data_IF_165649594597
#
_entry.id   IF_165649594597
#
_cell.length_a   1.000
_cell.length_b   1.000
_cell.length_c   1.000
_cell.angle_alpha   90.00
_cell.angle_beta   90.00
_cell.angle_gamma   90.00
#
_symmetry.space_group_name_H-M   'P 1'
#
loop_
_entity.id
_entity.type
_entity.pdbx_description
1 polymer ?
#
# COMPACT_ATOMS: atom_id res chain seq x y z
N UNK A 1 -45.96 -30.97 31.18
CA UNK A 1 -45.50 -31.66 31.70
C UNK A 1 -43.68 -32.17 31.44
N UNK A 2 -44.12 -33.61 31.94
CA UNK A 2 -42.86 -34.15 32.10
C UNK A 2 -42.01 -34.07 30.86
N UNK A 3 -42.15 -33.63 29.74
CA UNK A 3 -41.29 -33.59 28.00
C UNK A 3 -40.65 -32.36 28.67
N UNK A 4 -41.04 -31.11 28.70
CA UNK A 4 -40.46 -29.76 28.69
C UNK A 4 -39.13 -29.69 29.86
N UNK A 5 -39.60 -30.20 30.85
CA UNK A 5 -38.39 -31.00 31.65
C UNK A 5 -36.88 -31.52 31.33
N UNK A 6 -37.17 -32.67 30.26
CA UNK A 6 -36.51 -33.89 30.15
C UNK A 6 -35.45 -33.24 28.93
N UNK A 7 -36.59 -32.21 28.06
CA UNK A 7 -35.57 -31.70 26.95
C UNK A 7 -34.55 -30.47 27.27
N UNK A 8 -35.04 -29.84 28.27
CA UNK A 8 -34.33 -28.41 29.20
C UNK A 8 -33.27 -29.23 29.38
N UNK A 9 -33.31 -30.49 30.05
CA UNK A 9 -32.00 -31.32 30.74
C UNK A 9 -31.12 -31.34 29.72
N UNK A 10 -31.55 -31.89 28.66
CA UNK A 10 -31.01 -32.80 27.37
C UNK A 10 -30.07 -31.35 27.08
N UNK A 11 -31.37 -30.50 26.70
CA UNK A 11 -30.13 -29.53 25.75
C UNK A 11 -29.45 -28.57 27.01
N UNK A 12 -29.01 -28.00 28.59
CA UNK A 12 -28.33 -28.41 29.52
C UNK A 12 -27.22 -28.96 28.93
N UNK A 13 -27.68 -30.20 28.96
CA UNK A 13 -26.00 -31.38 29.01
C UNK A 13 -25.29 -31.18 27.53
N UNK A 14 -26.35 -30.73 26.36
CA UNK A 14 -25.24 -30.41 25.28
C UNK A 14 -24.63 -29.66 24.77
N UNK A 15 -25.25 -28.32 25.87
CA UNK A 15 -24.27 -26.99 25.87
C UNK A 15 -23.26 -27.12 26.94
N UNK A 16 -23.18 -27.67 27.99
CA UNK A 16 -22.14 -28.17 29.05
C UNK A 16 -21.09 -29.03 28.49
N UNK A 17 -21.71 -29.64 27.65
CA UNK A 17 -20.77 -31.12 26.47
C UNK A 17 -20.31 -29.85 25.73
N UNK A 18 -20.28 -28.89 25.00
CA UNK A 18 -19.73 -28.35 23.89
C UNK A 18 -18.03 -28.18 24.56
N UNK A 19 -17.17 -28.35 23.56
CA UNK A 19 -15.62 -27.88 23.91
C UNK A 19 -15.46 -26.63 24.17
N UNK A 20 -15.79 -25.97 23.56
CA UNK A 20 -15.92 -24.56 23.62
C UNK A 20 -16.24 -23.77 25.08
N UNK A 21 -17.38 -24.17 25.40
CA UNK A 21 -17.82 -23.60 26.80
C UNK A 21 -17.20 -24.92 27.81
N UNK A 22 -16.81 -25.94 27.50
CA UNK A 22 -16.50 -26.98 28.63
C UNK A 22 -14.93 -26.04 28.86
N UNK A 23 -14.18 -25.90 27.93
CA UNK A 23 -13.14 -24.85 28.41
C UNK A 23 -12.94 -23.73 28.90
N UNK A 24 -14.13 -22.83 28.72
CA UNK A 24 -14.53 -21.82 28.91
C UNK A 24 -14.53 -21.77 30.75
N UNK A 25 -15.52 -22.58 31.30
CA UNK A 25 -15.93 -22.92 32.52
C UNK A 25 -14.41 -23.27 33.44
N UNK A 26 -13.61 -23.91 32.41
CA UNK A 26 -12.72 -24.57 33.33
C UNK A 26 -11.35 -23.60 33.60
N UNK A 27 -11.52 -22.95 32.10
CA UNK A 27 -10.16 -21.64 32.37
C UNK A 27 -10.74 -20.37 33.39
N UNK A 28 -12.37 -20.49 33.27
CA UNK A 28 -12.58 -19.16 34.51
C UNK A 28 -13.21 -19.71 35.76
N UNK A 29 -12.84 -21.35 36.16
CA UNK A 29 -13.46 -21.93 37.30
C UNK A 29 -14.78 -21.62 37.90
N UNK A 30 -15.47 -21.28 36.81
CA UNK A 30 -16.50 -21.17 36.64
C UNK A 30 -17.57 -21.82 38.25
N UNK A 31 -18.24 -21.57 38.90
CA UNK A 31 -19.09 -22.07 40.19
C UNK A 31 -20.43 -23.01 39.43
N UNK A 32 -20.94 -23.78 40.46
CA UNK A 32 -22.00 -24.07 39.60
C UNK A 32 -23.44 -23.31 39.41
N UNK A 33 -23.52 -22.06 40.33
CA UNK A 33 -24.18 -20.97 40.65
C UNK A 33 -24.19 -19.98 39.27
N UNK A 34 -22.77 -19.76 38.83
CA UNK A 34 -22.12 -19.30 37.40
C UNK A 34 -22.16 -19.83 36.55
N UNK A 35 -22.36 -20.87 35.94
CA UNK A 35 -22.61 -21.39 35.02
C UNK A 35 -23.97 -22.04 35.13
N UNK A 36 -24.83 -21.92 36.00
CA UNK A 36 -26.34 -22.00 35.27
C UNK A 36 -26.77 -20.62 35.26
N UNK A 37 -26.60 -19.41 35.57
CA UNK A 37 -26.81 -18.30 35.26
C UNK A 37 -25.67 -18.03 34.09
N UNK A 38 -25.23 -18.39 33.54
CA UNK A 38 -24.23 -18.22 32.22
C UNK A 38 -24.82 -18.80 30.99
N UNK A 39 -25.84 -20.12 31.14
CA UNK A 39 -26.00 -20.73 30.27
C UNK A 39 -27.44 -20.02 29.06
N UNK A 40 -28.13 -19.23 29.47
CA UNK A 40 -28.71 -17.93 28.12
C UNK A 40 -27.30 -17.78 27.05
N UNK A 41 -26.48 -17.57 27.62
CA UNK A 41 -25.17 -17.01 27.13
C UNK A 41 -24.27 -17.66 26.25
N UNK A 42 -23.56 -18.88 26.83
CA UNK A 42 -23.76 -20.02 26.26
C UNK A 42 -24.51 -20.33 25.19
N UNK A 43 -26.09 -20.33 25.09
CA UNK A 43 -27.03 -20.98 24.51
C UNK A 43 -26.90 -20.22 22.86
N UNK A 44 -27.05 -18.90 23.55
CA UNK A 44 -26.74 -18.01 22.76
C UNK A 44 -25.35 -17.95 21.74
N UNK A 45 -24.00 -18.03 22.69
CA UNK A 45 -22.77 -18.66 21.79
C UNK A 45 -22.54 -19.57 20.76
N UNK A 46 -23.12 -20.82 20.81
CA UNK A 46 -23.53 -21.46 20.43
C UNK A 46 -24.60 -21.64 18.89
N UNK A 47 -25.75 -20.91 19.14
CA UNK A 47 -26.33 -20.51 18.18
C UNK A 47 -25.85 -19.69 17.11
N UNK A 48 -25.27 -18.34 17.47
CA UNK A 48 -24.23 -17.44 16.76
C UNK A 48 -23.07 -18.03 16.36
N UNK A 49 -22.44 -19.31 16.51
CA UNK A 49 -21.31 -20.27 16.07
C UNK A 49 -22.06 -20.77 14.88
N UNK A 50 -23.01 -21.40 15.27
CA UNK A 50 -23.44 -22.59 14.27
C UNK A 50 -24.12 -21.59 12.81
N UNK A 51 -24.72 -20.22 13.32
CA UNK A 51 -24.93 -19.68 11.56
C UNK A 51 -23.75 -18.78 11.00
N UNK A 52 -22.85 -18.82 11.85
CA UNK A 52 -21.40 -18.68 11.23
C UNK A 52 -21.13 -19.71 10.36
N UNK A 53 -21.54 -20.66 11.27
CA UNK A 53 -20.51 -21.96 10.10
C UNK A 53 -21.47 -22.30 9.01
N UNK A 54 -23.33 -22.01 9.20
CA UNK A 54 -23.71 -22.58 8.03
C UNK A 54 -24.32 -21.38 7.18
N UNK A 55 -23.18 -20.21 7.12
CA UNK A 55 -23.38 -18.74 5.89
C UNK A 55 -25.31 -18.71 6.36
N UNK A 56 -25.86 -18.29 7.73
CA UNK A 56 -27.03 -17.91 7.73
C UNK A 56 -26.88 -16.51 7.70
N UNK A 57 -28.12 -16.30 6.88
CA UNK A 57 -28.65 -14.82 6.58
C UNK A 57 -28.51 -13.92 7.69
N UNK A 58 -29.52 -14.43 8.61
CA UNK A 58 -29.89 -13.83 9.85
C UNK A 58 -28.83 -13.42 10.84
N UNK A 59 -27.58 -13.99 10.38
CA UNK A 59 -26.26 -13.45 11.32
C UNK A 59 -25.63 -12.20 11.12
N UNK A 60 -25.92 -11.17 12.24
CA UNK A 60 -25.58 -9.84 11.55
C UNK A 60 -24.16 -9.43 11.91
N UNK A 61 -23.42 -9.96 12.42
CA UNK A 61 -22.04 -9.73 12.83
C UNK A 61 -21.04 -10.19 11.72
N UNK A 62 -21.19 -9.98 10.36
CA UNK A 62 -20.68 -10.42 9.38
C UNK A 62 -19.19 -9.83 9.52
N UNK A 63 -17.73 -10.97 9.27
CA UNK A 63 -16.59 -10.45 9.40
C UNK A 63 -16.44 -10.81 10.50
N UNK A 64 -17.21 -10.80 11.39
CA UNK A 64 -16.53 -10.88 13.27
C UNK A 64 -16.86 -12.78 13.79
N UNK A 65 -16.67 -13.15 14.89
CA UNK A 65 -16.51 -14.47 15.06
C UNK A 65 -17.23 -14.26 16.76
N UNK A 66 -17.71 -15.27 17.04
CA UNK A 66 -18.42 -14.33 18.60
C UNK A 66 -17.41 -15.19 19.35
N UNK A 67 -17.48 -15.03 20.38
CA UNK A 67 -16.32 -15.54 21.70
C UNK A 67 -17.10 -15.48 23.10
N UNK A 68 -16.58 -16.46 23.94
CA UNK A 68 -16.82 -15.89 25.14
C UNK A 68 -16.24 -15.51 25.91
N UNK A 69 -17.07 -14.10 26.79
CA UNK A 69 -15.95 -13.59 27.90
C UNK A 69 -16.69 -13.34 28.95
N UNK A 70 -15.75 -13.26 29.97
CA UNK A 70 -16.39 -12.85 31.40
C UNK A 70 -16.77 -11.20 31.06
N UNK A 71 -17.84 -11.51 32.23
CA UNK A 71 -18.52 -9.84 32.15
C UNK A 71 -19.49 -9.24 33.65
N UNK A 72 -19.17 -9.35 34.75
CA UNK A 72 -19.98 -8.97 35.96
C UNK A 72 -19.62 -10.24 36.79
N UNK A 73 -18.58 -11.37 36.14
CA UNK A 73 -18.55 -12.43 37.21
C UNK A 73 -19.62 -13.82 36.11
N UNK A 74 -19.99 -13.48 35.15
CA UNK A 74 -20.70 -14.21 34.63
C UNK A 74 -20.63 -13.87 33.13
N UNK A 75 -20.79 -15.34 31.78
CA UNK A 75 -20.06 -15.33 30.89
C UNK A 75 -21.32 -14.55 30.19
N UNK A 76 -20.36 -13.83 28.87
CA UNK A 76 -21.54 -12.92 27.94
C UNK A 76 -20.51 -13.41 26.54
N UNK A 77 -21.07 -12.85 25.45
CA UNK A 77 -20.58 -12.99 24.30
C UNK A 77 -20.48 -11.68 23.72
N UNK A 78 -19.15 -11.68 22.91
CA UNK A 78 -18.78 -10.93 22.45
C UNK A 78 -18.37 -11.34 21.05
N UNK A 79 -17.79 -10.13 20.34
CA UNK A 79 -17.46 -10.31 18.63
C UNK A 79 -15.93 -10.17 18.47
N UNK A 80 -14.87 -11.06 17.91
CA UNK A 80 -13.71 -10.34 17.38
C UNK A 80 -13.55 -10.33 16.18
N UNK A 81 -13.03 -10.10 15.49
CA UNK A 81 -12.75 -9.56 13.76
C UNK A 81 -12.07 -11.28 13.42
N UNK A 82 -12.49 -11.75 12.50
CA UNK A 82 -12.32 -13.12 12.13
C UNK A 82 -11.03 -12.55 10.87
N UNK A 83 -9.95 -13.63 11.07
CA UNK A 83 -8.55 -13.71 10.35
C UNK A 83 -8.65 -13.30 9.61
N UNK A 84 -10.09 -13.73 8.25
CA UNK A 84 -10.38 -13.37 7.14
C UNK A 84 -10.64 -12.20 7.01
N UNK A 85 -11.24 -11.20 7.93
CA UNK A 85 -11.94 -9.71 8.08
C UNK A 85 -10.27 -9.08 8.24
N UNK A 86 -9.37 -9.71 9.27
CA UNK A 86 -7.99 -8.71 9.92
C UNK A 86 -7.07 -8.90 8.48
N UNK A 87 -7.09 -10.06 7.35
CA UNK A 87 -6.41 -9.94 6.33
C UNK A 87 -6.88 -9.09 5.26
N UNK A 88 -8.20 -9.08 4.75
CA UNK A 88 -8.86 -7.85 4.19
C UNK A 88 -8.60 -6.36 4.72
N UNK A 89 -8.61 -6.24 5.59
CA UNK A 89 -8.26 -4.81 6.55
C UNK A 89 -7.15 -4.79 6.04
N UNK A 90 -6.02 -5.23 6.39
CA UNK A 90 -4.39 -5.36 6.23
C UNK A 90 -3.89 -4.84 4.91
N UNK A 91 -4.87 -5.78 4.16
CA UNK A 91 -4.50 -5.37 2.29
C UNK A 91 -4.90 -4.19 2.13
N UNK A 92 -6.43 -3.66 2.69
CA UNK A 92 -6.78 -2.74 2.28
C UNK A 92 -5.95 -1.18 2.53
N UNK A 93 -4.99 -1.13 3.94
CA UNK A 93 -4.63 -0.37 4.39
C UNK A 93 -2.78 -0.25 3.86
N UNK A 94 -2.36 -1.64 3.23
CA UNK A 94 -0.90 -1.55 2.25
C UNK A 94 -1.78 -0.88 1.32
N UNK A 95 -2.62 -1.38 0.53
CA UNK A 95 -2.83 -0.88 -0.74
C UNK A 95 -3.23 0.93 -0.75
N UNK A 96 -4.06 1.56 0.71
CA UNK A 96 -4.33 3.05 0.91
C UNK A 96 -3.00 3.44 0.68
N UNK A 97 -1.55 3.07 1.02
CA UNK A 97 -0.56 3.74 1.48
C UNK A 97 0.38 4.05 0.13
N UNK A 98 -0.22 3.55 -0.83
CA UNK A 98 0.16 3.56 -2.09
C UNK A 98 -1.03 4.35 -3.15
N UNK A 99 -0.21 5.71 -3.24
CA UNK A 99 -0.96 7.01 -3.83
C UNK A 99 -0.28 6.83 -5.07
N UNK A 100 -1.59 6.63 -5.94
CA UNK A 100 -1.39 6.52 -7.79
C UNK A 100 -2.01 8.08 -8.20
N UNK A 101 -1.71 8.70 -9.21
CA UNK A 101 -1.59 9.77 -9.45
C UNK A 101 -1.62 9.62 -11.48
N UNK A 102 -2.97 9.19 -12.04
CA UNK A 102 -3.01 9.12 -13.55
C UNK A 102 -2.60 7.97 -13.36
N UNK A 103 -2.24 6.46 -12.98
CA UNK A 103 -1.89 5.31 -12.97
C UNK A 103 -3.12 4.19 -12.91
N UNK A 104 -2.74 3.43 -13.59
CA UNK A 104 -4.03 2.07 -13.23
C UNK A 104 -4.30 1.67 -11.53
N UNK A 105 -5.36 1.19 -11.17
CA UNK A 105 -5.28 1.03 -9.57
C UNK A 105 -4.45 -0.40 -9.60
N UNK A 106 -4.59 -1.23 -10.85
CA UNK A 106 -3.99 -2.61 -10.35
C UNK A 106 -2.73 -2.57 -10.02
N UNK A 107 -2.09 -1.20 -9.82
CA UNK A 107 -0.63 -0.88 -9.93
C UNK A 107 -0.52 -0.89 -8.06
N UNK A 108 -1.22 -0.94 -7.26
CA UNK A 108 -1.30 -0.90 -6.15
C UNK A 108 -1.47 -2.79 -5.39
N UNK A 109 -1.08 -3.73 -6.75
CA UNK A 109 -1.56 -4.97 -6.38
C UNK A 109 -0.15 -5.89 -6.80
N UNK A 110 0.69 -4.88 -7.45
CA UNK A 110 2.02 -5.40 -8.26
C UNK A 110 2.84 -5.91 -6.72
N UNK A 111 3.36 -6.94 -6.52
CA UNK A 111 4.33 -7.13 -5.43
C UNK A 111 5.75 -8.01 -6.25
N UNK A 112 6.56 -7.28 -5.15
CA UNK A 112 8.07 -8.46 -5.80
C UNK A 112 7.87 -9.68 -6.42
N UNK A 113 6.96 -10.53 -5.78
CA UNK A 113 6.42 -12.08 -6.71
C UNK A 113 6.07 -11.91 -7.74
N UNK A 114 5.83 -10.73 -8.46
CA UNK A 114 5.15 -10.85 -9.96
C UNK A 114 6.24 -10.21 -10.87
N UNK A 115 7.28 -9.74 -10.78
CA UNK A 115 8.17 -9.71 -11.24
C UNK A 115 9.33 -10.73 -11.89
N UNK A 116 9.40 -10.91 -13.11
CA UNK A 116 9.84 -11.87 -13.39
C UNK A 116 11.62 -11.37 -13.54
N UNK A 117 12.65 -12.18 -12.93
CA UNK A 117 13.92 -12.05 -12.59
C UNK A 117 14.74 -13.00 -13.83
N UNK A 118 14.59 -12.93 -15.36
CA UNK A 118 14.98 -13.84 -16.05
C UNK A 118 16.33 -12.96 -17.01
N UNK A 119 16.68 -12.19 -16.29
CA UNK A 119 18.12 -11.68 -17.07
C UNK A 119 18.71 -10.78 -15.40
N UNK A 120 20.05 -10.76 -16.20
CA UNK A 120 20.80 -10.03 -14.91
C UNK A 120 20.53 -8.67 -14.70
N UNK A 121 20.39 -8.06 -15.58
CA UNK A 121 20.01 -6.40 -15.38
C UNK A 121 18.62 -6.20 -14.63
N UNK A 122 17.87 -6.61 -14.78
CA UNK A 122 16.33 -7.20 -13.73
C UNK A 122 16.68 -7.69 -12.78
N UNK A 123 17.87 -8.40 -12.75
CA UNK A 123 18.00 -8.99 -11.09
C UNK A 123 19.12 -7.99 -10.21
N UNK A 124 19.75 -7.17 -10.89
CA UNK A 124 20.56 -5.95 -10.23
C UNK A 124 19.50 -4.93 -9.92
N UNK A 125 19.02 -4.94 -10.30
CA UNK A 125 17.28 -3.88 -10.53
C UNK A 125 16.90 -3.99 -9.62
N UNK A 126 16.06 -5.10 -9.17
CA UNK A 126 15.47 -5.84 -8.24
C UNK A 126 16.17 -5.77 -6.89
N UNK A 127 17.91 -6.59 -7.12
CA UNK A 127 18.31 -6.13 -5.61
C UNK A 127 18.22 -4.96 -5.23
N UNK A 128 18.91 -3.86 -5.90
CA UNK A 128 18.79 -2.64 -5.55
C UNK A 128 17.70 -2.56 -4.42
N UNK A 129 16.36 -2.48 -5.25
CA UNK A 129 15.13 -2.22 -5.02
C UNK A 129 14.82 -2.90 -3.50
N UNK A 130 15.02 -4.10 -3.37
CA UNK A 130 15.23 -4.99 -2.03
C UNK A 130 16.07 -4.19 -1.15
N UNK A 131 17.24 -4.04 -1.61
CA UNK A 131 18.14 -3.28 -0.53
C UNK A 131 17.29 -1.51 0.25
N UNK A 132 17.21 -1.07 -0.80
CA UNK A 132 16.59 0.04 -0.42
C UNK A 132 15.14 0.08 0.64
N UNK A 133 14.83 -1.11 0.39
CA UNK A 133 13.55 -1.33 1.36
C UNK A 133 13.84 -1.53 2.48
N UNK A 134 14.95 -2.90 2.62
CA UNK A 134 15.15 -2.94 3.81
C UNK A 134 16.21 -1.86 5.02
N UNK A 135 16.58 -1.40 4.29
CA UNK A 135 17.35 -0.22 4.67
C UNK A 135 16.83 1.14 5.22
N UNK A 136 15.50 1.43 4.82
CA UNK A 136 15.00 2.71 5.00
C UNK A 136 14.58 2.57 6.11
N UNK A 137 14.41 3.64 6.80
CA UNK A 137 14.97 4.47 6.85
C UNK A 137 16.37 4.70 7.06
N UNK A 138 17.20 5.59 5.88
CA UNK A 138 18.69 5.68 6.14
C UNK A 138 19.06 6.31 5.51
N UNK A 139 20.12 7.45 5.68
CA UNK A 139 20.88 8.53 5.92
C UNK A 139 21.35 8.59 4.36
N UNK A 140 21.17 9.28 3.40
CA UNK A 140 21.95 9.41 2.29
C UNK A 140 22.05 8.15 1.16
N UNK A 141 20.54 8.18 1.74
CA UNK A 141 19.97 6.66 0.37
C UNK A 141 19.29 7.75 -0.55
N UNK A 142 19.70 6.93 -1.46
CA UNK A 142 19.11 7.65 -2.91
C UNK A 142 18.19 6.44 -3.46
N UNK A 143 17.34 7.04 -4.59
CA UNK A 143 15.93 6.30 -5.30
C UNK A 143 17.30 5.85 -6.79
N UNK A 144 16.40 5.44 -7.53
CA UNK A 144 16.76 4.96 -8.70
C UNK A 144 16.05 5.81 -10.01
N UNK A 145 16.87 6.01 -11.15
CA UNK A 145 16.55 6.51 -12.00
C UNK A 145 16.45 4.88 -13.41
N UNK A 146 15.35 4.52 -13.20
CA UNK A 146 15.56 3.44 -14.14
C UNK A 146 15.00 3.87 -15.55
N UNK A 147 15.83 3.52 -16.92
CA UNK A 147 15.36 4.41 -17.95
C UNK A 147 15.68 2.87 -19.22
N UNK A 148 14.88 2.99 -20.28
CA UNK A 148 14.90 1.86 -20.77
C UNK A 148 13.68 1.85 -21.83
N UNK A 149 13.67 1.04 -22.93
CA UNK A 149 12.61 1.29 -23.51
C UNK A 149 11.20 0.65 -23.27
N UNK A 150 10.02 1.56 -24.06
CA UNK A 150 8.86 1.12 -23.65
C UNK A 150 8.14 -0.44 -22.91
N UNK A 151 7.66 -0.83 -22.52
CA UNK A 151 7.48 -2.53 -21.91
C UNK A 151 7.95 -3.15 -21.17
N UNK A 152 9.17 -2.52 -20.90
CA UNK A 152 10.51 -3.67 -20.17
C UNK A 152 10.16 -3.54 -19.20
N UNK A 153 9.20 -3.10 -18.49
CA UNK A 153 8.81 -3.60 -17.01
C UNK A 153 9.03 -2.29 -15.97
N UNK A 154 9.75 -1.05 -16.44
CA UNK A 154 10.53 -0.16 -15.46
C UNK A 154 9.06 -0.20 -14.06
N UNK A 155 8.10 0.49 -14.31
CA UNK A 155 7.16 1.02 -13.83
C UNK A 155 6.92 0.15 -12.62
N UNK A 156 6.43 -1.42 -13.03
CA UNK A 156 6.45 -2.49 -12.77
C UNK A 156 7.01 -2.60 -11.24
N UNK A 157 8.39 -2.30 -11.70
CA UNK A 157 9.47 -2.98 -10.82
C UNK A 157 9.34 -1.87 -9.32
N UNK A 158 9.29 -0.62 -9.81
CA UNK A 158 8.55 0.98 -8.73
C UNK A 158 7.30 0.60 -8.08
N UNK A 159 6.46 0.14 -8.72
CA UNK A 159 5.47 -0.07 -8.01
C UNK A 159 5.19 -1.22 -6.85
N UNK A 160 5.70 -2.42 -7.52
CA UNK A 160 6.31 -3.53 -6.42
C UNK A 160 7.10 -3.08 -4.95
N UNK A 161 7.98 -2.30 -5.34
CA UNK A 161 8.56 -1.70 -4.46
C UNK A 161 8.05 -1.06 -3.52
N UNK A 162 6.80 0.38 -3.68
CA UNK A 162 5.82 0.69 -3.27
C UNK A 162 4.87 0.29 -2.19
N UNK A 163 4.85 -1.03 -3.05
CA UNK A 163 3.80 -2.27 -2.07
C UNK A 163 4.87 -3.00 -0.81
N UNK A 164 6.05 -3.16 -0.93
CA UNK A 164 6.94 -3.62 -0.15
C UNK A 164 7.24 -2.81 1.20
N UNK A 165 7.36 -1.24 0.70
CA UNK A 165 7.16 -0.22 1.79
C UNK A 165 5.88 -0.37 2.57
N UNK A 166 5.13 -0.37 1.88
CA UNK A 166 3.67 -0.44 2.54
C UNK A 166 3.68 -1.64 3.71
N UNK A 167 3.98 -2.90 3.04
CA UNK A 167 3.41 -4.02 3.72
C UNK A 167 4.53 -3.86 4.69
N UNK A 168 5.75 -3.78 4.68
CA UNK A 168 6.79 -3.84 5.83
C UNK A 168 7.07 -2.71 6.60
N UNK A 169 7.49 -1.11 6.10
CA UNK A 169 7.90 -0.50 6.85
C UNK A 169 6.59 0.53 7.03
N UNK A 170 5.57 0.33 6.32
CA UNK A 170 4.44 1.23 6.48
C UNK A 170 4.32 2.50 5.78
N UNK A 171 5.25 2.43 4.70
CA UNK A 171 5.55 3.97 4.39
C UNK A 171 4.80 4.06 3.25
N UNK A 172 4.46 5.78 2.64
CA UNK A 172 3.27 5.62 1.83
C UNK A 172 4.27 5.70 0.64
N UNK A 173 4.03 5.51 -0.74
CA UNK A 173 4.77 5.63 -1.65
C UNK A 173 3.79 6.41 -3.07
N UNK A 174 4.05 7.78 -3.27
CA UNK A 174 3.38 8.51 -4.17
C UNK A 174 3.84 7.97 -5.72
N UNK A 175 3.07 7.19 -6.74
CA UNK A 175 3.69 7.47 -7.94
C UNK A 175 2.55 7.87 -8.78
N UNK A 176 3.25 9.06 -9.31
CA UNK A 176 2.66 10.09 -10.62
C UNK A 176 3.04 9.62 -12.11
N UNK A 177 1.80 9.59 -12.58
CA UNK A 177 1.95 9.52 -14.15
C UNK A 177 3.08 10.85 -14.57
N UNK A 178 4.36 11.42 -14.83
CA UNK A 178 4.55 12.61 -14.69
C UNK A 178 3.77 13.18 -16.11
N UNK A 179 4.02 12.90 -16.99
CA UNK A 179 3.27 13.91 -18.21
C UNK A 179 1.76 14.03 -18.52
N UNK A 180 0.63 13.25 -17.27
CA UNK A 180 -0.44 13.90 -16.99
C UNK A 180 -0.13 14.82 -15.84
N UNK A 181 0.48 14.94 -15.37
CA UNK A 181 0.75 15.53 -13.83
C UNK A 181 1.24 17.23 -14.89
N UNK A 182 1.92 17.20 -15.64
CA UNK A 182 2.05 18.47 -16.56
C UNK A 182 0.96 18.68 -16.67
N UNK A 183 0.16 18.02 -17.48
CA UNK A 183 -1.16 18.68 -18.16
C UNK A 183 -1.91 19.05 -17.28
N UNK A 184 -2.33 18.34 -16.02
CA UNK A 184 -2.90 18.89 -14.86
C UNK A 184 -2.14 19.86 -13.87
N UNK A 185 -1.13 19.88 -14.41
CA UNK A 185 -0.52 21.64 -13.52
C UNK A 185 -0.69 22.42 -14.27
N UNK A 186 -0.63 22.49 -15.73
CA UNK A 186 -1.06 23.57 -17.27
C UNK A 186 -2.20 24.42 -16.78
N UNK A 187 -3.59 22.97 -16.77
CA UNK A 187 -4.83 23.26 -16.43
C UNK A 187 -4.65 23.98 -14.89
N UNK A 188 -4.46 23.52 -14.39
CA UNK A 188 -4.36 24.50 -12.78
C UNK A 188 -4.32 26.08 -12.93
N UNK A 189 -3.66 26.68 -13.58
CA UNK A 189 -3.39 27.68 -13.98
C UNK A 189 -4.38 28.81 -13.78
N UNK A 190 -5.35 28.05 -14.26
CA UNK A 190 -7.21 28.51 -14.56
C UNK A 190 -7.70 28.74 -12.82
N UNK A 191 -7.58 27.60 -12.18
CA UNK A 191 -8.54 27.58 -11.02
C UNK A 191 -7.50 27.76 -10.00
N UNK A 192 -6.24 28.42 -9.88
CA UNK A 192 -5.22 28.68 -9.11
C UNK A 192 -5.06 27.47 -8.16
N UNK A 193 -4.92 26.44 -8.63
CA UNK A 193 -4.40 25.01 -7.57
C UNK A 193 -2.76 24.41 -8.11
N UNK A 194 -1.93 25.63 -8.72
CA UNK A 194 -1.06 24.90 -8.86
C UNK A 194 -0.40 24.76 -8.07
N UNK A 195 -0.53 25.59 -7.20
CA UNK A 195 0.94 25.71 -5.81
C UNK A 195 0.55 24.40 -5.13
N UNK A 196 -1.12 23.86 -4.99
CA UNK A 196 -1.77 22.78 -4.24
C UNK A 196 -1.07 21.51 -5.04
N UNK A 197 -1.40 21.23 -6.04
CA UNK A 197 -0.70 20.43 -6.61
C UNK A 197 0.85 20.08 -6.69
N UNK A 198 1.66 20.85 -6.91
CA UNK A 198 3.08 21.29 -6.88
C UNK A 198 3.43 20.69 -4.98
N UNK A 199 2.48 21.43 -3.81
CA UNK A 199 3.14 20.78 -2.65
C UNK A 199 2.49 19.46 -2.30
N UNK A 200 1.92 19.28 -3.01
CA UNK A 200 1.41 17.07 -2.91
C UNK A 200 2.31 16.30 -3.28
N UNK A 201 2.94 16.71 -4.05
CA UNK A 201 3.98 16.12 -5.20
C UNK A 201 5.08 16.09 -4.46
N UNK A 202 5.73 17.45 -4.26
CA UNK A 202 7.12 17.85 -3.13
C UNK A 202 6.83 17.19 -1.90
N UNK A 203 6.36 16.83 -1.15
CA UNK A 203 6.19 16.12 -0.31
C UNK A 203 5.85 15.06 0.39
N UNK A 204 5.84 14.29 -0.65
CA UNK A 204 5.45 12.91 -0.85
C UNK A 204 6.43 12.04 0.43
N UNK A 205 6.49 11.22 1.02
CA UNK A 205 7.49 10.37 2.07
C UNK A 205 8.16 9.91 0.73
N UNK A 206 8.04 9.21 0.20
CA UNK A 206 8.36 8.31 -1.33
C UNK A 206 8.08 8.99 -2.77
N UNK A 207 8.22 9.22 -3.64
CA UNK A 207 7.85 9.52 -4.55
C UNK A 207 8.82 8.97 -5.71
N UNK A 208 7.63 8.93 -6.82
CA UNK A 208 8.24 8.29 -8.02
C UNK A 208 7.60 8.76 -9.16
N UNK A 209 8.41 9.45 -10.40
CA UNK A 209 8.03 10.25 -11.39
C UNK A 209 8.14 9.27 -12.50
N UNK A 210 7.04 8.99 -12.88
CA UNK A 210 7.01 7.64 -13.69
C UNK A 210 6.75 8.42 -15.16
N UNK A 211 7.85 7.44 -15.88
CA UNK A 211 8.05 8.25 -17.32
C UNK A 211 8.28 9.49 -17.59
N UNK A 212 8.99 9.94 -16.82
CA UNK A 212 9.92 11.26 -17.25
C UNK A 212 10.56 11.96 -18.44
N UNK A 213 10.17 12.64 -19.24
CA UNK A 213 10.97 12.97 -20.77
C UNK A 213 9.65 12.70 -21.75
N UNK A 214 8.89 11.96 -21.42
CA UNK A 214 7.45 11.44 -22.39
C UNK A 214 6.80 12.81 -22.41
N UNK A 215 6.59 13.99 -21.81
CA UNK A 215 5.98 15.08 -21.57
C UNK A 215 6.38 16.01 -22.84
N UNK A 216 5.26 16.91 -23.29
CA UNK A 216 5.92 17.88 -24.03
C UNK A 216 6.24 18.81 -23.59
N UNK A 217 7.79 19.07 -24.18
CA UNK A 217 8.76 20.51 -23.30
C UNK A 217 8.13 21.18 -23.17
N UNK A 218 8.41 21.96 -21.78
CA UNK A 218 7.80 23.58 -21.25
C UNK A 218 8.95 24.03 -20.24
N UNK A 219 9.93 25.12 -21.01
CA UNK A 219 10.63 25.70 -19.87
C UNK A 219 9.84 26.56 -18.59
N UNK A 220 8.29 26.21 -18.41
CA UNK A 220 7.78 26.91 -17.18
C UNK A 220 7.66 25.48 -16.29
N UNK A 221 7.35 24.26 -16.80
CA UNK A 221 7.19 23.23 -16.14
C UNK A 221 8.89 22.66 -15.60
N UNK A 222 9.60 22.46 -16.58
CA UNK A 222 11.16 22.84 -16.43
C UNK A 222 11.65 23.28 -14.72
N UNK A 223 11.38 24.74 -15.59
CA UNK A 223 12.61 25.82 -14.16
C UNK A 223 11.14 25.90 -12.91
N UNK A 224 9.65 26.16 -12.95
CA UNK A 224 9.09 26.11 -12.15
C UNK A 224 7.97 25.26 -11.75
N UNK A 225 8.07 24.06 -12.07
CA UNK A 225 7.40 22.80 -11.49
C UNK A 225 8.62 21.98 -10.73
N UNK A 226 9.21 21.21 -12.18
CA UNK A 226 9.93 19.85 -12.13
C UNK A 226 11.13 20.23 -11.09
N UNK A 227 11.84 21.54 -11.30
CA UNK A 227 12.60 22.50 -10.12
C UNK A 227 12.58 22.32 -8.73
N UNK A 228 11.30 23.08 -8.91
CA UNK A 228 10.95 23.58 -7.62
C UNK A 228 10.57 22.13 -6.34
N UNK A 229 10.18 21.10 -7.28
CA UNK A 229 10.02 19.77 -6.67
C UNK A 229 11.00 19.06 -6.03
N UNK A 230 12.37 18.48 -7.16
CA UNK A 230 13.26 18.26 -6.80
C UNK A 230 14.42 18.83 -5.70
N UNK A 231 14.27 20.59 -5.71
CA UNK A 231 15.20 21.26 -5.00
C UNK A 231 14.56 20.84 -3.42
N UNK A 232 13.26 20.89 -3.42
CA UNK A 232 12.69 20.58 -2.24
C UNK A 232 13.10 19.40 -1.25
N UNK A 233 13.14 18.39 -2.40
CA UNK A 233 13.20 16.84 -2.20
C UNK A 233 14.90 16.55 -1.92
N UNK A 234 15.84 17.44 -2.38
CA UNK A 234 16.99 17.11 -2.53
C UNK A 234 17.28 17.70 -0.75
N UNK A 235 16.77 19.04 -0.43
CA UNK A 235 17.36 19.66 0.39
C UNK A 235 16.21 19.25 1.96
N UNK A 236 15.18 18.30 1.86
CA UNK A 236 14.65 17.46 2.44
C UNK A 236 15.09 15.69 2.91
N UNK A 237 15.97 15.54 1.85
CA UNK A 237 16.49 14.01 1.74
C UNK A 237 15.34 13.17 1.73
N UNK A 238 14.37 13.80 0.53
CA UNK A 238 13.51 12.35 0.80
C UNK A 238 13.33 11.12 -0.59
N UNK A 239 13.40 10.25 -0.36
CA UNK A 239 13.38 9.66 -1.42
C UNK A 239 12.67 9.69 -2.97
N UNK A 240 13.27 9.73 -3.90
CA UNK A 240 12.95 9.71 -4.85
C UNK A 240 13.32 9.11 -6.28
N UNK A 241 12.68 8.35 -6.83
CA UNK A 241 12.79 7.36 -7.82
C UNK A 241 12.06 8.34 -9.36
N UNK A 242 12.88 7.34 -10.48
CA UNK A 242 12.14 7.81 -12.10
C UNK A 242 11.95 7.10 -12.63
N UNK A 243 10.83 6.79 -13.41
CA UNK A 243 11.24 5.77 -14.98
C UNK A 243 11.55 6.58 -16.01
N UNK A 244 11.74 6.44 -17.21
CA UNK A 244 12.08 7.07 -18.23
C UNK A 244 12.58 6.10 -19.38
N UNK A 245 12.28 6.83 -20.55
CA UNK A 245 12.92 5.65 -21.53
C UNK A 245 13.94 6.70 -22.10
N UNK A 246 14.57 7.46 -21.38
CA UNK A 246 16.15 8.48 -21.98
C UNK A 246 16.87 7.98 -20.81
N UNK A 247 18.15 8.14 -21.38
CA UNK A 247 19.20 8.06 -20.44
C UNK A 247 19.19 9.53 -19.90
N UNK A 248 19.90 10.09 -18.51
CA UNK A 248 20.57 11.14 -18.26
C UNK A 248 21.07 12.31 -19.16
N UNK A 249 22.05 11.48 -20.50
CA UNK A 249 22.70 12.68 -21.20
C UNK A 249 21.24 12.33 -22.39
N UNK A 250 20.38 11.83 -22.69
CA UNK A 250 19.19 12.03 -23.67
C UNK A 250 18.25 12.76 -22.64
N UNK A 251 18.10 12.91 -21.86
CA UNK A 251 16.63 13.80 -20.90
C UNK A 251 17.36 14.80 -20.61
N UNK A 252 18.80 15.41 -20.27
CA UNK A 252 19.35 16.61 -20.59
C UNK A 252 19.55 17.47 -21.40
N UNK A 253 19.84 16.93 -22.88
CA UNK A 253 19.46 16.99 -24.13
C UNK A 253 18.28 17.81 -24.31
N UNK A 254 17.32 16.87 -24.26
CA UNK A 254 15.90 17.12 -23.96
C UNK A 254 15.07 18.67 -23.41
N UNK A 255 16.03 18.50 -22.45
CA UNK A 255 15.60 19.55 -21.36
C UNK A 255 15.85 21.05 -21.79
N UNK A 256 17.15 20.66 -22.52
CA UNK A 256 17.77 22.30 -23.57
C UNK A 256 17.68 22.15 -24.18
N UNK A 257 16.03 22.08 -25.10
CA UNK A 257 16.02 22.71 -26.00
C UNK A 257 14.51 23.03 -26.27
N UNK A 258 14.89 24.68 -25.82
CA UNK A 258 14.23 25.66 -25.64
C UNK A 258 13.96 26.10 -27.32
N UNK A 259 12.72 26.68 -27.20
CA UNK A 259 12.65 27.39 -28.90
C UNK A 259 13.43 28.40 -29.19
N UNK A 260 14.05 29.14 -28.05
CA UNK A 260 14.29 30.53 -28.18
C UNK A 260 16.43 30.72 -27.89
N UNK A 261 16.68 29.55 -28.01
CA UNK A 261 18.43 29.15 -28.06
C UNK A 261 18.78 27.92 -26.97
N UNK A 262 19.96 28.15 -26.50
CA UNK A 262 20.49 27.07 -25.34
C UNK A 262 20.19 27.19 -24.41
N UNK A 263 19.03 26.38 -23.72
CA UNK A 263 18.71 26.43 -22.30
C UNK A 263 19.97 25.39 -21.39
N UNK A 264 20.84 25.02 -21.87
CA UNK A 264 21.81 24.01 -21.65
C UNK A 264 22.09 24.01 -19.60
N UNK A 265 22.30 25.28 -19.37
CA UNK A 265 22.45 25.65 -18.02
C UNK A 265 20.94 25.58 -17.06
N UNK A 266 19.97 25.74 -17.38
CA UNK A 266 18.26 25.18 -16.67
C UNK A 266 18.46 24.09 -16.53
N UNK A 267 18.60 23.04 -17.97
CA UNK A 267 18.44 21.31 -17.96
C UNK A 267 20.02 20.92 -16.85
N UNK A 268 20.87 21.68 -16.90
CA UNK A 268 22.19 20.93 -16.37
C UNK A 268 21.37 21.18 -14.45
N UNK A 269 20.74 22.20 -14.57
CA UNK A 269 20.45 22.52 -12.56
C UNK A 269 19.10 21.27 -12.69
N UNK A 270 18.58 20.83 -13.26
CA UNK A 270 17.63 19.90 -12.94
C UNK A 270 18.38 18.45 -12.79
N UNK A 271 19.65 17.94 -13.87
CA UNK A 271 20.17 17.03 -14.04
C UNK A 271 21.20 16.79 -12.70
N UNK A 272 21.75 17.79 -12.33
CA UNK A 272 22.40 17.61 -11.24
C UNK A 272 21.68 17.13 -9.73
N UNK A 273 19.87 17.96 -10.03
CA UNK A 273 19.16 17.55 -8.32
C UNK A 273 18.66 15.92 -8.69
N UNK A 274 18.27 15.38 -9.85
CA UNK A 274 17.98 14.26 -10.65
C UNK A 274 19.18 13.46 -10.27
N UNK A 275 20.35 13.49 -10.45
CA UNK A 275 21.65 12.78 -9.94
C UNK A 275 21.97 12.93 -8.85
N UNK A 276 21.41 13.47 -7.89
CA UNK A 276 21.63 13.99 -6.51
C UNK A 276 20.82 12.87 -5.85
N UNK A 277 19.93 12.79 -6.25
CA UNK A 277 18.61 11.89 -5.96
C UNK A 277 18.63 10.70 -6.06
N UNK A 278 18.94 10.37 -7.35
CA UNK A 278 18.96 8.64 -7.85
C UNK A 278 20.30 8.50 -8.81
N UNK A 279 20.28 6.90 -8.88
CA UNK A 279 21.32 6.29 -9.28
C UNK A 279 20.83 6.18 -11.09
N UNK A 280 21.26 6.27 -12.02
CA UNK A 280 21.18 5.96 -13.17
C UNK A 280 20.92 4.46 -13.34
N UNK A 281 20.22 3.84 -13.80
CA UNK A 281 19.94 2.32 -14.11
C UNK A 281 19.26 1.84 -15.68
N UNK A 282 20.25 1.05 -16.63
CA UNK A 282 19.26 0.77 -17.85
C UNK A 282 18.98 -0.38 -17.34
N UNK A 283 17.78 -0.66 -17.34
CA UNK A 283 16.75 -2.04 -17.95
C UNK A 283 16.79 -2.08 -19.00
N UNK A 284 17.39 -2.89 -19.65
CA UNK A 284 17.77 -3.74 -21.10
C UNK A 284 16.26 -4.94 -20.93
N UNK A 285 16.33 -5.18 -22.03
CA UNK A 285 15.07 -6.72 -22.28
C UNK A 285 14.13 -6.50 -23.09
N UNK A 286 12.93 -7.16 -23.55
CA UNK A 286 12.48 -7.30 -24.72
C UNK A 286 11.17 -6.63 -24.06
N UNK A 287 9.80 -6.49 -24.63
CA UNK A 287 8.45 -5.82 -24.74
C UNK A 287 8.26 -6.95 -23.66
N UNK A 288 7.63 -6.38 -22.64
CA UNK A 288 6.78 -7.47 -21.29
C UNK A 288 5.15 -7.13 -21.68
N UNK A 289 4.50 -6.55 -22.57
CA UNK A 289 3.25 -6.01 -22.77
C UNK A 289 2.47 -6.84 -23.40
#
# INVERSE_FOLDING_TARGET
GHHGSGNATDLTKQILADPRVASFIQEHSLSQDEIKRSLPKFNQFLVECRKVKEGDASYIAKGYEPILTMNEGYADVTYKETRQLKEQQEQQAIAKRINLVSLPQSYRKITFADIALDDVARVDTFESLVDFVANYPSPDQKGLYIYGDMGVGKSFMLAAMAHELSETKKVATTIIHYPSFTIDVKNGIKDGSVKEQIDAVKQAEVLVLDDIGAEQFSSWIRDDVLQVILQHRMIEELPTFFTSNYSFADLEAKLSNGRQGDETWQAKRVMERIRFLAKEVHLKGVNRR
#
